data_IF_726536725428
#
_entry.id   IF_726536725428
#
_cell.length_a   1.000
_cell.length_b   1.000
_cell.length_c   1.000
_cell.angle_alpha   90.00
_cell.angle_beta   90.00
_cell.angle_gamma   90.00
#
_symmetry.space_group_name_H-M   'P 1'
#
loop_
_entity.id
_entity.type
_entity.pdbx_description
1 polymer ?
#
# COMPACT_ATOMS: atom_id res chain seq x y z
N UNK A 1 22.34 6.70 -11.49
CA UNK A 1 21.58 5.23 -11.19
C UNK A 1 21.12 6.08 -9.92
N UNK A 2 19.86 5.63 -9.87
CA UNK A 2 18.64 5.73 -8.78
C UNK A 2 18.01 4.33 -8.10
N UNK A 3 18.40 4.87 -6.73
CA UNK A 3 17.93 3.35 -6.07
C UNK A 3 16.57 3.89 -4.92
N UNK A 4 15.80 2.56 -5.15
CA UNK A 4 14.74 2.80 -4.45
C UNK A 4 13.89 2.26 -3.17
N UNK A 5 13.74 2.70 -1.99
CA UNK A 5 13.81 1.90 -1.08
C UNK A 5 12.87 1.77 -0.29
N UNK A 6 12.47 0.63 -0.41
CA UNK A 6 10.60 0.26 0.01
C UNK A 6 10.64 -0.37 1.76
N UNK A 7 9.74 0.63 2.58
CA UNK A 7 9.89 -0.35 4.02
C UNK A 7 8.74 0.02 4.50
N UNK A 8 8.09 0.21 5.91
CA UNK A 8 7.28 0.77 6.68
C UNK A 8 7.23 1.96 6.71
N UNK A 9 6.42 3.40 6.81
CA UNK A 9 6.78 4.86 7.67
C UNK A 9 7.34 4.84 8.42
N UNK A 10 7.57 4.10 9.48
CA UNK A 10 8.13 4.07 10.60
C UNK A 10 9.46 3.88 10.75
N UNK A 11 9.98 3.06 9.62
CA UNK A 11 11.19 2.14 9.42
C UNK A 11 11.72 3.11 8.31
N UNK A 12 11.13 3.74 7.45
CA UNK A 12 11.45 4.84 6.31
C UNK A 12 12.17 6.27 7.04
N UNK A 13 11.30 6.25 7.93
CA UNK A 13 11.98 7.52 8.88
C UNK A 13 13.20 7.31 9.76
N UNK A 14 13.41 5.83 10.24
CA UNK A 14 14.53 5.82 10.58
C UNK A 14 16.02 5.01 9.99
N UNK A 15 15.59 4.50 8.40
CA UNK A 15 16.12 4.28 7.85
C UNK A 15 16.57 5.71 7.07
N UNK A 16 15.99 6.80 6.52
CA UNK A 16 16.36 8.35 6.29
C UNK A 16 17.52 8.96 6.80
N UNK A 17 17.55 8.94 8.28
CA UNK A 17 18.00 9.67 8.94
C UNK A 17 19.58 8.71 9.18
N UNK A 18 19.23 7.50 9.56
CA UNK A 18 20.74 6.49 8.93
C UNK A 18 21.34 6.98 7.97
N UNK A 19 20.91 6.57 6.99
CA UNK A 19 21.53 7.11 5.34
C UNK A 19 22.34 8.10 5.65
N UNK A 20 21.26 9.41 5.47
CA UNK A 20 21.99 10.38 5.51
C UNK A 20 23.22 11.06 6.84
N UNK A 21 22.91 10.23 7.79
CA UNK A 21 24.10 10.35 9.10
C UNK A 21 25.46 9.52 8.08
N UNK A 22 25.26 8.53 7.40
CA UNK A 22 26.03 7.90 6.63
C UNK A 22 26.41 8.85 5.61
N UNK A 23 26.09 9.80 5.26
CA UNK A 23 26.61 10.71 4.34
C UNK A 23 25.86 10.15 2.75
N UNK A 24 24.80 9.67 2.59
CA UNK A 24 23.70 9.22 1.06
C UNK A 24 22.76 10.33 1.25
N UNK A 25 22.97 10.98 -0.05
CA UNK A 25 21.68 11.77 -0.54
C UNK A 25 20.38 10.87 -0.81
N UNK A 26 19.63 11.04 0.48
CA UNK A 26 18.14 10.41 0.07
C UNK A 26 17.61 11.17 0.62
N UNK A 27 16.47 10.90 -0.91
CA UNK A 27 15.36 11.80 -0.62
C UNK A 27 13.57 11.27 -0.10
N UNK A 28 12.91 12.02 0.43
CA UNK A 28 11.24 11.34 0.66
C UNK A 28 10.25 11.67 -0.50
N UNK A 29 9.53 10.38 -0.57
CA UNK A 29 8.48 10.74 -1.83
C UNK A 29 7.55 11.26 -0.70
N UNK A 30 6.25 11.31 -1.90
CA UNK A 30 5.05 11.62 -1.27
C UNK A 30 4.37 10.49 -0.63
N UNK A 31 4.86 9.25 -0.93
CA UNK A 31 4.64 7.94 -0.45
C UNK A 31 5.39 7.88 0.89
N UNK A 32 4.79 7.78 1.93
CA UNK A 32 5.96 7.70 3.26
C UNK A 32 6.94 6.36 3.57
N UNK A 33 6.06 5.51 2.73
CA UNK A 33 6.84 3.68 2.64
C UNK A 33 8.33 4.04 1.67
N UNK A 34 8.66 4.98 0.92
CA UNK A 34 9.45 4.81 -0.20
C UNK A 34 10.35 6.03 -0.06
N UNK A 35 11.37 5.97 0.02
CA UNK A 35 12.67 7.06 0.11
C UNK A 35 13.47 6.44 -1.90
N UNK A 36 14.43 7.47 -2.19
CA UNK A 36 15.06 7.51 -3.13
C UNK A 36 16.33 7.91 -3.08
N UNK A 37 17.31 7.51 -3.25
CA UNK A 37 18.84 7.67 -3.62
C UNK A 37 19.90 7.35 -4.71
N UNK A 38 20.75 8.16 -5.16
CA UNK A 38 21.62 8.11 -5.89
C UNK A 38 22.47 7.27 -5.94
N UNK A 39 22.85 6.49 -4.87
CA UNK A 39 23.62 5.60 -4.71
C UNK A 39 22.98 4.67 -3.89
N UNK A 40 23.69 3.14 -3.98
CA UNK A 40 23.50 2.03 -3.52
C UNK A 40 23.29 1.76 -2.18
N UNK A 41 22.28 1.82 -1.13
CA UNK A 41 22.12 2.33 -0.06
C UNK A 41 22.06 0.51 0.58
N UNK A 42 22.46 -0.17 -0.42
CA UNK A 42 22.39 -1.89 0.48
C UNK A 42 23.70 -2.01 1.59
N UNK A 43 24.70 -1.41 0.91
CA UNK A 43 25.87 -1.60 1.94
C UNK A 43 25.62 -0.92 3.54
N UNK A 44 24.65 -0.18 3.85
CA UNK A 44 24.75 0.92 4.66
C UNK A 44 23.33 0.17 5.13
N UNK A 45 22.97 -0.34 5.32
CA UNK A 45 21.20 -0.87 5.60
C UNK A 45 21.50 -1.78 6.68
N UNK A 46 20.97 -0.84 8.06
CA UNK A 46 21.30 -1.91 8.83
C UNK A 46 20.80 -4.05 8.99
N UNK A 47 21.95 -4.71 10.25
CA UNK A 47 21.37 -5.75 9.42
C UNK A 47 20.05 -6.11 9.90
N UNK A 48 19.72 -5.73 11.46
CA UNK A 48 18.37 -5.96 11.42
C UNK A 48 16.88 -5.62 10.65
N UNK A 49 17.38 -4.58 9.75
CA UNK A 49 16.00 -4.20 8.67
C UNK A 49 16.83 -4.45 7.57
N UNK A 50 17.50 -5.30 6.90
CA UNK A 50 17.87 -5.40 5.54
C UNK A 50 16.66 -6.65 5.53
N UNK A 51 15.45 -7.91 5.94
CA UNK A 51 15.05 -8.75 6.15
C UNK A 51 14.08 -7.32 5.64
N UNK A 52 13.66 -6.65 6.17
CA UNK A 52 12.11 -5.69 6.08
C UNK A 52 12.76 -4.47 4.99
N UNK A 53 13.47 -4.34 4.25
CA UNK A 53 13.64 -3.27 3.23
C UNK A 53 13.92 -3.86 2.10
N UNK A 54 12.89 -3.21 1.06
CA UNK A 54 13.29 -4.01 -0.24
C UNK A 54 13.76 -2.84 -1.51
N UNK A 55 15.02 -3.09 -1.77
CA UNK A 55 16.03 -2.34 -2.82
C UNK A 55 15.85 -2.71 -3.91
N UNK A 56 15.33 -1.50 -4.58
CA UNK A 56 15.23 -1.59 -6.43
C UNK A 56 16.58 -0.71 -6.66
N UNK A 57 16.90 -1.03 -8.08
CA UNK A 57 18.08 -0.21 -8.79
C UNK A 57 17.02 -0.02 -9.97
N UNK A 58 16.97 1.34 -10.54
CA UNK A 58 16.28 2.34 -11.53
C UNK A 58 17.04 2.78 -12.66
N UNK A 59 16.96 1.84 -13.54
CA UNK A 59 17.93 1.94 -14.96
C UNK A 59 17.14 2.82 -16.06
N UNK A 60 16.23 3.63 -15.43
CA UNK A 60 15.10 4.32 -16.87
C UNK A 60 15.46 5.99 -16.63
N UNK A 61 14.24 6.88 -16.82
CA UNK A 61 14.19 7.95 -17.10
C UNK A 61 13.91 8.35 -15.49
N UNK A 62 13.44 9.75 -14.86
CA UNK A 62 12.82 10.01 -13.61
C UNK A 62 11.54 9.91 -13.95
N UNK A 63 11.00 10.28 -15.21
CA UNK A 63 9.44 10.14 -15.47
C UNK A 63 8.90 9.05 -15.18
N UNK A 64 9.90 8.13 -16.37
CA UNK A 64 9.09 7.04 -15.97
C UNK A 64 9.33 6.07 -14.70
N UNK A 65 10.05 6.35 -14.12
CA UNK A 65 9.96 5.48 -12.67
C UNK A 65 8.48 6.71 -11.40
N UNK A 66 7.80 7.58 -11.94
CA UNK A 66 6.87 8.32 -11.31
C UNK A 66 5.65 7.31 -12.15
N UNK A 67 6.01 7.15 -13.38
CA UNK A 67 4.77 6.36 -13.49
C UNK A 67 4.70 4.86 -13.16
N UNK A 68 6.07 4.45 -13.15
CA UNK A 68 6.15 2.91 -12.28
C UNK A 68 5.95 3.21 -10.97
N UNK A 69 5.79 3.66 -10.20
CA UNK A 69 5.55 3.76 -8.56
C UNK A 69 4.11 4.08 -8.83
N UNK A 70 3.79 4.76 -9.74
CA UNK A 70 2.46 4.71 -9.63
C UNK A 70 1.69 3.43 -10.00
N UNK A 71 1.85 2.27 -10.81
CA UNK A 71 1.87 1.27 -11.02
C UNK A 71 2.08 0.35 -10.29
N UNK A 72 3.09 0.26 -9.90
CA UNK A 72 3.74 -0.50 -8.52
C UNK A 72 3.31 -0.12 -7.41
N UNK A 73 2.68 1.37 -7.02
CA UNK A 73 1.58 1.52 -5.83
C UNK A 73 0.57 0.05 -6.57
N UNK A 74 -0.37 0.80 -7.24
CA UNK A 74 -1.64 -0.15 -7.43
C UNK A 74 -1.40 -1.55 -7.87
N UNK A 75 -0.30 -2.04 -8.04
CA UNK A 75 -0.23 -3.40 -7.93
C UNK A 75 0.39 -3.75 -6.13
N UNK A 76 0.67 -3.21 -5.87
CA UNK A 76 1.24 -3.32 -4.26
C UNK A 76 -0.05 -3.12 -3.24
N UNK A 77 -0.85 -2.09 -3.97
CA UNK A 77 -1.81 -1.86 -3.29
C UNK A 77 -3.30 -2.26 -3.79
N UNK A 78 -3.05 -3.13 -4.84
CA UNK A 78 -4.55 -3.85 -5.45
C UNK A 78 -5.56 -4.82 -4.34
N UNK A 79 -4.93 -4.98 -2.54
CA UNK A 79 -5.44 -5.88 -1.80
C UNK A 79 -6.25 -5.22 -1.01
N UNK A 80 -6.14 -3.65 -0.93
CA UNK A 80 -6.92 -2.92 0.29
C UNK A 80 -8.66 -2.64 -0.66
N UNK A 81 -9.58 -2.33 -0.02
CA UNK A 81 -10.72 -1.49 -0.08
C UNK A 81 -10.67 -0.07 0.38
N UNK A 82 -10.89 1.00 -0.82
CA UNK A 82 -11.78 2.24 -0.97
C UNK A 82 -12.93 2.62 -0.21
N UNK A 83 -13.16 3.42 0.83
CA UNK A 83 -14.69 3.97 0.78
C UNK A 83 -15.03 3.92 -0.71
N UNK A 84 -16.00 3.71 -0.86
CA UNK A 84 -17.18 3.39 -2.05
C UNK A 84 -16.62 2.30 -3.17
N UNK A 85 -16.28 1.67 -2.83
CA UNK A 85 -15.94 0.51 -3.55
C UNK A 85 -17.23 -0.19 -3.36
N UNK A 86 -17.29 -1.03 -4.05
CA UNK A 86 -18.51 -2.32 -4.06
C UNK A 86 -17.89 -3.38 -4.45
N UNK A 87 -18.56 -3.95 -3.30
CA UNK A 87 -18.18 -5.32 -2.35
C UNK A 87 -18.73 -6.69 -2.44
N UNK A 88 -18.41 -7.66 -2.51
CA UNK A 88 -19.28 -8.81 -2.30
C UNK A 88 -18.85 -9.57 -0.90
N UNK A 89 -19.64 -9.95 -0.06
CA UNK A 89 -19.37 -10.73 1.26
C UNK A 89 -19.18 -12.29 1.10
N UNK A 90 -18.00 -12.76 1.31
CA UNK A 90 -17.76 -14.13 0.99
C UNK A 90 -17.90 -15.15 1.87
N UNK A 91 -18.19 -14.67 3.45
CA UNK A 91 -18.33 -15.52 4.55
C UNK A 91 -19.47 -14.96 5.27
N UNK A 92 -19.38 -15.95 6.31
CA UNK A 92 -20.57 -14.96 7.32
C UNK A 92 -22.13 -14.90 7.05
N UNK A 93 -22.93 -14.48 7.99
CA UNK A 93 -23.95 -14.30 8.01
C UNK A 93 -24.55 -13.69 6.75
N UNK A 94 -24.01 -12.73 6.47
CA UNK A 94 -24.76 -12.01 5.11
C UNK A 94 -23.27 -12.06 3.89
N UNK A 95 -23.01 -13.99 3.62
CA UNK A 95 -22.35 -14.04 2.64
C UNK A 95 -23.32 -14.58 1.36
N UNK A 96 -22.94 -13.83 0.07
CA UNK A 96 -23.37 -13.63 -1.12
C UNK A 96 -23.92 -12.69 -1.69
N UNK A 97 -24.35 -11.67 -0.20
CA UNK A 97 -24.50 -10.23 -0.57
C UNK A 97 -23.42 -9.41 -0.76
N UNK A 98 -24.06 -8.29 -1.50
CA UNK A 98 -23.39 -7.49 -2.18
C UNK A 98 -23.30 -6.05 -0.91
N UNK A 99 -22.72 -4.95 -1.01
CA UNK A 99 -22.34 -3.94 -0.25
C UNK A 99 -21.28 -2.73 -0.61
N UNK A 100 -21.71 -1.47 -0.42
CA UNK A 100 -20.55 -0.19 -0.39
C UNK A 100 -19.94 -0.14 1.03
N UNK A 101 -18.50 0.15 0.38
CA UNK A 101 -17.29 0.35 1.69
C UNK A 101 -17.74 1.59 2.37
N UNK A 102 -18.36 2.20 3.19
CA UNK A 102 -18.44 3.28 4.04
C UNK A 102 -17.19 3.75 4.79
N UNK A 103 -16.34 2.80 5.47
CA UNK A 103 -14.93 3.59 5.95
C UNK A 103 -14.31 2.16 6.17
N UNK A 104 -12.82 2.27 6.23
CA UNK A 104 -11.79 1.73 6.15
C UNK A 104 -11.15 1.85 7.41
N UNK A 105 -10.41 1.21 8.53
CA UNK A 105 -9.96 1.25 9.37
C UNK A 105 -9.03 0.01 9.48
N UNK A 106 -8.81 -0.75 10.94
CA UNK A 106 -8.60 -2.02 10.66
C UNK A 106 -9.55 -3.04 10.43
N UNK A 107 -10.54 -2.30 10.36
CA UNK A 107 -11.56 -3.39 9.72
C UNK A 107 -12.60 -2.69 8.94
N UNK A 108 -12.82 -3.14 7.88
CA UNK A 108 -14.07 -2.60 7.04
C UNK A 108 -15.80 -2.31 6.66
N UNK A 109 -16.01 -1.22 6.93
CA UNK A 109 -17.42 -0.87 7.34
C UNK A 109 -17.95 -0.87 6.31
N UNK A 110 -19.10 -1.95 6.25
CA UNK A 110 -20.16 -1.79 5.00
C UNK A 110 -21.60 -1.59 5.43
N UNK A 111 -22.01 -0.94 4.22
CA UNK A 111 -23.37 -0.82 4.07
C UNK A 111 -23.92 -1.88 3.13
N UNK A 112 -25.03 -2.74 3.45
CA UNK A 112 -25.20 -3.86 3.18
C UNK A 112 -26.38 -3.52 2.68
N UNK A 113 -27.42 -3.55 1.70
CA UNK A 113 -29.08 -3.72 1.37
C UNK A 113 -29.63 -5.16 1.64
N UNK A 114 -30.32 -5.28 2.81
CA UNK A 114 -30.88 -6.79 2.83
C UNK A 114 -32.13 -6.81 2.82
N UNK A 115 -32.75 -7.32 1.80
CA UNK A 115 -34.80 -7.29 1.63
C UNK A 115 -34.96 -5.98 2.32
N UNK A 116 -34.43 -5.07 1.40
CA UNK A 116 -35.31 -3.69 1.30
C UNK A 116 -34.87 -3.25 2.60
N UNK A 117 -34.17 -2.77 3.32
CA UNK A 117 -33.74 -2.40 4.97
C UNK A 117 -32.03 -2.80 4.27
N UNK A 118 -31.42 -1.40 5.16
CA UNK A 118 -30.26 -0.93 4.97
C UNK A 118 -29.05 -1.23 6.36
N UNK A 119 -28.39 -2.60 6.30
CA UNK A 119 -27.40 -2.54 7.35
C UNK A 119 -26.38 -2.10 7.71
N UNK A 120 -25.85 -1.67 8.10
CA UNK A 120 -24.39 -1.41 8.62
C UNK A 120 -23.56 -2.24 9.26
N UNK A 121 -22.34 -3.31 8.76
CA UNK A 121 -22.06 -4.20 9.64
C UNK A 121 -20.48 -3.91 9.28
N UNK A 122 -19.37 -4.75 10.21
CA UNK A 122 -18.22 -4.70 9.77
C UNK A 122 -17.51 -6.00 9.74
N UNK A 123 -16.56 -6.12 8.98
CA UNK A 123 -16.13 -7.23 8.45
C UNK A 123 -14.41 -7.06 8.02
N UNK A 124 -13.82 -8.43 8.41
CA UNK A 124 -11.92 -8.40 7.98
C UNK A 124 -12.00 -8.33 6.42
N UNK A 125 -11.05 -8.10 6.00
CA UNK A 125 -11.12 -8.18 4.31
C UNK A 125 -10.59 -9.29 3.70
N UNK A 126 -10.71 -10.76 4.36
CA UNK A 126 -10.48 -11.59 3.59
C UNK A 126 -12.36 -12.04 3.58
N UNK A 127 -12.97 -11.91 4.45
CA UNK A 127 -14.63 -11.92 3.83
C UNK A 127 -14.92 -11.47 2.94
N UNK A 128 -14.42 -10.57 2.01
CA UNK A 128 -14.77 -9.69 0.96
C UNK A 128 -13.86 -9.57 -0.04
N UNK A 129 -14.97 -9.42 -1.33
CA UNK A 129 -14.13 -9.70 -2.80
C UNK A 129 -14.60 -8.23 -3.24
N UNK A 130 -13.71 -7.61 -4.07
CA UNK A 130 -13.82 -6.35 -4.95
C UNK A 130 -14.58 -6.75 -6.48
N UNK A 131 -15.98 -6.12 -6.52
CA UNK A 131 -16.57 -6.59 -7.51
C UNK A 131 -16.14 -5.17 -8.65
N UNK A 132 -15.50 -5.74 -9.65
CA UNK A 132 -14.48 -4.83 -10.39
C UNK A 132 -15.73 -4.18 -11.80
N UNK A 133 -16.00 -2.94 -11.19
CA UNK A 133 -16.42 -2.30 -12.37
C UNK A 133 -16.23 -2.11 -13.52
N UNK A 134 -16.21 -2.76 -14.32
CA UNK A 134 -16.20 -2.28 -15.97
C UNK A 134 -16.11 -1.29 -16.16
N UNK A 135 -15.40 -0.22 -16.28
CA UNK A 135 -15.74 1.25 -17.23
C UNK A 135 -15.44 1.09 -18.20
#
# INVERSE_FOLDING_TARGET
MAYVIFTTPRKAKILLKHLKAKGLIVEETDMPEYLITIRDPGPYIPTELKKSVKIKEFQGRFADFLKDAGKLGKMLFSKGFTVGDAVKITSGVYEGFSGIVKRVNENVEIEISVFGKIVVDVFQEEQLEKIATSF
#
